data_IF_435110776218
#
_entry.id   IF_435110776218
#
_cell.length_a   1.000
_cell.length_b   1.000
_cell.length_c   1.000
_cell.angle_alpha   90.00
_cell.angle_beta   90.00
_cell.angle_gamma   90.00
#
_symmetry.space_group_name_H-M   'P 1'
#
loop_
_entity.id
_entity.type
_entity.pdbx_description
1 polymer ?
#
# COMPACT_ATOMS: atom_id res chain seq x y z
N UNK A 1 1.27 -36.99 53.65
CA UNK A 1 1.25 -36.61 52.47
C UNK A 1 0.08 -35.93 52.47
N UNK A 2 0.24 -34.36 51.70
CA UNK A 2 -0.79 -33.53 51.08
C UNK A 2 0.03 -32.36 50.67
N UNK A 3 0.11 -32.49 49.67
CA UNK A 3 1.00 -30.94 48.92
C UNK A 3 -0.03 -30.12 48.68
N UNK A 4 0.21 -29.14 48.97
CA UNK A 4 -0.55 -27.36 48.97
C UNK A 4 -0.59 -27.45 47.47
N UNK A 5 -2.06 -26.94 47.15
CA UNK A 5 -2.31 -26.37 46.01
C UNK A 5 -1.91 -25.18 45.64
N UNK A 6 -0.89 -25.08 44.72
CA UNK A 6 -0.53 -23.49 44.55
C UNK A 6 -1.24 -23.04 43.38
N UNK A 7 -1.79 -21.81 44.25
CA UNK A 7 -2.91 -20.96 43.20
C UNK A 7 -1.92 -20.22 42.31
N UNK A 8 -1.93 -20.65 40.85
CA UNK A 8 -1.70 -19.67 39.89
C UNK A 8 -2.26 -18.61 39.70
N UNK A 9 -1.80 -17.43 40.04
CA UNK A 9 -2.34 -16.54 39.59
C UNK A 9 -1.79 -16.00 38.13
N UNK A 10 -3.16 -16.73 36.80
CA UNK A 10 -2.38 -16.17 35.37
C UNK A 10 -2.79 -15.03 35.30
N UNK A 11 -2.05 -13.97 35.78
CA UNK A 11 -2.53 -12.58 35.19
C UNK A 11 -2.42 -12.62 33.50
N UNK A 12 -3.59 -12.40 32.80
CA UNK A 12 -3.64 -12.38 31.33
C UNK A 12 -2.70 -11.18 31.48
N UNK A 13 -1.34 -11.10 30.78
CA UNK A 13 -0.89 -9.83 30.24
C UNK A 13 -1.48 -9.72 28.89
N UNK A 14 -2.35 -8.59 29.34
CA UNK A 14 -2.63 -8.03 28.04
C UNK A 14 -1.75 -7.33 26.78
N UNK A 15 -1.93 -8.09 25.54
CA UNK A 15 -0.99 -7.64 24.93
C UNK A 15 -1.43 -6.53 24.31
N UNK A 16 -1.20 -5.17 24.35
CA UNK A 16 -0.93 -3.97 23.56
C UNK A 16 -1.48 -4.25 22.41
N UNK A 17 -2.84 -4.07 21.75
CA UNK A 17 -2.84 -4.28 20.40
C UNK A 17 -1.92 -3.30 20.02
N UNK A 18 -1.67 -2.86 19.16
CA UNK A 18 -0.97 -1.96 18.41
C UNK A 18 -1.92 -0.75 17.51
N UNK A 19 -2.50 -0.43 18.55
CA UNK A 19 -3.20 1.11 17.83
C UNK A 19 -2.46 2.06 17.21
N UNK A 20 -2.20 2.00 16.05
CA UNK A 20 -1.16 3.06 15.66
C UNK A 20 -2.32 4.47 15.59
N UNK A 21 -2.60 5.82 15.85
CA UNK A 21 -3.09 6.95 15.90
C UNK A 21 -2.56 7.30 14.05
N UNK A 22 -3.39 7.69 13.49
CA UNK A 22 -3.85 7.94 11.96
C UNK A 22 -5.05 9.25 11.84
N UNK A 23 -4.76 9.85 10.52
CA UNK A 23 -5.60 10.94 10.02
C UNK A 23 -6.27 10.56 8.87
N UNK A 24 -7.72 11.11 8.45
CA UNK A 24 -7.99 11.26 7.43
C UNK A 24 -7.27 11.61 6.70
N UNK A 25 -6.62 11.73 5.02
CA UNK A 25 -6.56 12.71 4.10
C UNK A 25 -7.44 13.20 3.19
N UNK A 26 -8.64 12.39 2.98
CA UNK A 26 -9.94 12.61 2.38
C UNK A 26 -11.47 11.84 3.09
N UNK A 27 -12.65 12.58 2.60
CA UNK A 27 -13.90 11.89 3.32
C UNK A 27 -13.84 10.40 2.53
N UNK A 28 -14.03 9.39 3.05
CA UNK A 28 -14.17 8.24 3.08
C UNK A 28 -15.32 7.16 3.72
N UNK A 29 -15.65 5.91 3.35
CA UNK A 29 -16.84 5.36 3.91
C UNK A 29 -16.46 4.63 4.53
N UNK A 30 -16.90 4.42 5.74
CA UNK A 30 -16.35 3.50 6.74
C UNK A 30 -17.27 1.95 6.24
N UNK A 31 -16.50 0.95 5.89
CA UNK A 31 -16.86 -0.20 5.14
C UNK A 31 -16.99 -1.66 6.33
N UNK A 32 -17.89 -2.22 6.30
CA UNK A 32 -18.17 -3.49 7.25
C UNK A 32 -16.84 -4.47 7.11
N UNK A 33 -16.39 -4.76 6.01
CA UNK A 33 -15.07 -5.88 5.68
C UNK A 33 -14.21 -5.09 4.73
N UNK A 34 -13.55 -5.52 4.52
CA UNK A 34 -12.01 -4.85 3.49
C UNK A 34 -12.40 -5.45 1.89
N UNK A 35 -13.75 -5.00 1.42
CA UNK A 35 -14.80 -5.06 0.25
C UNK A 35 -14.78 -3.76 -0.46
N UNK A 36 -14.63 -3.66 -1.11
CA UNK A 36 -15.80 -2.52 -1.91
C UNK A 36 -17.15 -2.40 -1.99
N UNK A 37 -17.64 -3.85 -2.29
CA UNK A 37 -19.39 -3.84 -2.04
C UNK A 37 -19.34 -4.24 -0.57
N UNK A 38 -18.98 -4.10 0.25
CA UNK A 38 -18.99 -4.23 1.73
C UNK A 38 -20.17 -2.99 1.75
N UNK A 39 -21.12 -3.59 3.13
CA UNK A 39 -22.02 -2.51 3.51
C UNK A 39 -21.55 -1.17 4.22
N UNK A 40 -22.01 -0.04 3.73
CA UNK A 40 -21.45 0.98 5.15
C UNK A 40 -21.80 1.07 6.37
N UNK A 41 -20.76 1.68 7.07
CA UNK A 41 -20.89 1.53 8.21
C UNK A 41 -21.12 3.16 8.67
N UNK A 42 -20.85 4.29 8.10
CA UNK A 42 -21.27 5.48 7.56
C UNK A 42 -19.82 6.15 7.05
N UNK A 43 -19.44 7.27 7.20
CA UNK A 43 -18.67 8.06 6.84
C UNK A 43 -17.90 9.09 7.50
N UNK A 44 -16.58 8.60 7.37
CA UNK A 44 -15.50 9.44 8.03
C UNK A 44 -14.62 10.29 7.17
N UNK A 45 -14.78 11.50 7.70
CA UNK A 45 -14.50 13.01 7.32
C UNK A 45 -13.04 13.39 6.94
N UNK A 46 -12.52 13.45 5.68
CA UNK A 46 -11.21 14.42 5.90
C UNK A 46 -10.87 15.00 7.21
N UNK A 47 -9.39 14.89 7.92
CA UNK A 47 -8.79 15.41 8.91
C UNK A 47 -9.05 14.46 10.29
N UNK A 48 -10.39 13.91 9.91
CA UNK A 48 -10.75 13.12 11.55
C UNK A 48 -9.40 12.30 11.72
N UNK A 49 -9.23 11.93 13.26
CA UNK A 49 -8.24 11.66 14.01
C UNK A 49 -9.07 10.13 14.39
N UNK A 50 -8.05 9.22 13.92
CA UNK A 50 -8.68 7.42 13.71
C UNK A 50 -7.43 6.57 14.45
N UNK A 51 -8.09 5.80 14.90
CA UNK A 51 -6.67 4.91 15.28
C UNK A 51 -6.86 3.54 14.15
N UNK A 52 -5.92 3.25 14.09
CA UNK A 52 -5.06 2.34 12.89
C UNK A 52 -5.02 1.21 13.84
N UNK A 53 -6.20 0.31 13.75
CA UNK A 53 -5.69 -1.38 14.11
C UNK A 53 -5.10 -2.60 13.34
N UNK A 54 -5.28 -2.91 12.08
CA UNK A 54 -5.02 -3.12 11.00
C UNK A 54 -4.97 -3.09 9.85
N UNK A 55 -4.10 -3.60 8.75
CA UNK A 55 -4.30 -3.56 7.37
C UNK A 55 -4.20 -4.64 6.75
N UNK A 56 -4.91 -4.36 5.17
CA UNK A 56 -5.75 -5.78 4.49
C UNK A 56 -5.57 -5.77 3.14
N UNK A 57 -4.26 -5.69 2.27
CA UNK A 57 -4.35 -5.09 0.82
C UNK A 57 -4.41 -3.67 0.68
N UNK A 58 -5.63 -3.39 -0.19
CA UNK A 58 -5.94 -1.99 -0.34
C UNK A 58 -6.93 -1.04 0.47
N UNK A 59 -6.60 -1.82 2.17
CA UNK A 59 -7.51 -1.31 2.92
C UNK A 59 -6.82 -1.36 4.25
N UNK A 60 -7.58 -0.34 5.43
CA UNK A 60 -6.94 -0.43 6.61
C UNK A 60 -8.63 -0.31 7.60
N UNK A 61 -7.91 -0.80 8.59
CA UNK A 61 -9.14 -1.30 9.78
C UNK A 61 -8.64 0.07 10.70
N UNK A 62 -9.59 0.51 10.68
CA UNK A 62 -10.03 1.94 11.51
C UNK A 62 -10.85 2.09 12.76
N UNK A 63 -10.92 2.61 13.95
CA UNK A 63 -11.89 2.73 14.75
C UNK A 63 -11.76 4.86 15.07
N UNK A 64 -12.91 5.13 14.62
CA UNK A 64 -13.56 6.40 14.66
C UNK A 64 -14.86 6.53 15.59
N UNK A 65 -14.52 7.50 16.41
CA UNK A 65 -15.99 7.97 17.04
C UNK A 65 -16.46 6.46 17.93
N UNK A 66 -15.71 5.63 18.38
CA UNK A 66 -15.92 4.01 18.93
C UNK A 66 -16.80 3.19 17.86
N UNK A 67 -16.87 3.48 16.59
CA UNK A 67 -16.97 2.83 15.69
C UNK A 67 -15.89 2.13 14.66
N UNK A 68 -15.74 0.52 14.75
CA UNK A 68 -14.39 -0.01 13.86
C UNK A 68 -15.14 -0.54 12.81
N UNK A 69 -14.18 0.35 11.70
CA UNK A 69 -14.44 -0.77 10.28
C UNK A 69 -12.96 -0.87 9.44
N UNK A 70 -13.51 -0.67 8.28
CA UNK A 70 -12.81 -0.44 6.82
C UNK A 70 -12.40 0.71 6.04
N UNK A 71 -11.48 1.24 5.70
CA UNK A 71 -11.39 2.31 4.91
C UNK A 71 -10.20 2.07 3.93
N UNK A 72 -10.34 2.69 2.62
CA UNK A 72 -9.13 2.49 1.91
C UNK A 72 -8.06 3.13 2.27
N UNK A 73 -6.99 2.26 1.71
CA UNK A 73 -5.49 2.34 2.99
C UNK A 73 -4.97 3.87 2.07
N UNK A 74 -5.40 4.50 1.09
CA UNK A 74 -4.92 5.97 0.69
C UNK A 74 -5.99 7.10 1.02
N UNK A 75 -7.02 6.50 1.89
CA UNK A 75 -7.67 7.41 2.36
C UNK A 75 -7.06 8.12 3.64
N UNK A 76 -5.54 7.00 4.33
CA UNK A 76 -5.57 6.98 5.97
C UNK A 76 -4.17 7.28 6.01
N UNK A 77 -3.72 8.42 6.60
CA UNK A 77 -1.95 8.49 6.94
C UNK A 77 -2.10 7.83 8.72
N UNK A 78 -1.01 7.11 8.54
CA UNK A 78 -0.38 6.86 10.07
C UNK A 78 0.40 7.70 10.17
N UNK A 79 -0.37 8.65 11.60
CA UNK A 79 1.23 9.60 12.53
C UNK A 79 1.86 9.14 13.20
N UNK A 80 1.83 7.70 13.75
CA UNK A 80 3.36 7.40 14.22
C UNK A 80 4.59 7.44 13.48
N UNK A 81 5.59 7.96 13.88
CA UNK A 81 6.90 7.39 13.32
C UNK A 81 6.68 5.87 12.56
N UNK A 82 7.35 5.97 11.73
CA UNK A 82 7.13 4.76 10.68
C UNK A 82 8.85 4.00 11.04
N UNK A 83 8.22 3.03 12.01
CA UNK A 83 8.93 2.25 12.42
C UNK A 83 9.61 1.03 11.49
N UNK A 84 10.35 1.35 10.28
CA UNK A 84 10.57 0.59 8.95
C UNK A 84 11.73 1.06 9.02
N UNK A 85 13.22 0.55 8.94
CA UNK A 85 14.57 0.52 8.88
C UNK A 85 14.90 1.04 7.32
N UNK A 86 13.96 1.12 6.52
CA UNK A 86 14.11 1.56 5.09
C UNK A 86 13.84 3.17 4.70
N UNK A 87 12.16 3.33 5.36
CA UNK A 87 12.32 4.56 5.08
C UNK A 87 13.16 5.96 5.68
N UNK A 88 13.77 5.89 6.22
CA UNK A 88 14.88 7.13 6.30
C UNK A 88 16.06 7.09 5.82
N UNK A 89 16.24 6.00 5.03
CA UNK A 89 17.24 6.20 3.97
C UNK A 89 16.73 6.57 2.74
N UNK A 90 15.54 5.90 2.53
CA UNK A 90 14.71 6.56 1.07
C UNK A 90 14.15 8.17 1.40
N UNK A 91 14.04 8.53 2.69
CA UNK A 91 13.78 9.90 2.65
C UNK A 91 15.02 11.21 2.68
N UNK A 92 15.92 10.52 2.89
CA UNK A 92 17.10 11.45 2.85
C UNK A 92 18.11 11.31 1.62
N UNK A 93 17.58 9.93 0.40
CA UNK A 93 17.99 10.10 -0.58
C UNK A 93 16.95 10.57 -1.55
N UNK A 94 15.86 10.66 -1.12
CA UNK A 94 15.08 11.95 -1.73
C UNK A 94 15.17 12.88 -1.68
N UNK A 95 15.90 13.69 -0.68
CA UNK A 95 16.42 15.20 -0.36
C UNK A 95 17.01 15.40 -1.10
N UNK A 96 18.62 14.65 -1.18
CA UNK A 96 19.91 14.78 -1.63
C UNK A 96 20.39 14.16 -3.08
N UNK A 97 19.30 13.51 -3.74
CA UNK A 97 19.29 13.02 -4.81
C UNK A 97 18.68 13.42 -6.19
N UNK A 98 19.74 14.22 -6.69
CA UNK A 98 18.64 14.87 -8.20
C UNK A 98 17.73 13.25 -8.69
N UNK A 99 16.51 13.94 -9.17
CA UNK A 99 15.61 12.95 -9.74
C UNK A 99 16.17 12.44 -10.60
N UNK A 100 16.15 11.29 -10.58
CA UNK A 100 16.70 10.32 -11.83
C UNK A 100 15.46 9.70 -12.24
N UNK A 101 14.72 10.16 -13.45
CA UNK A 101 13.70 9.74 -13.65
C UNK A 101 13.83 8.20 -14.40
N UNK A 102 15.05 7.39 -14.13
CA UNK A 102 15.00 6.19 -14.47
C UNK A 102 14.69 5.18 -13.52
N UNK A 103 15.06 5.86 -12.14
CA UNK A 103 14.35 4.81 -10.74
C UNK A 103 12.97 5.06 -10.57
N UNK A 104 12.06 3.79 -11.44
CA UNK A 104 10.90 3.41 -10.89
C UNK A 104 11.03 3.07 -9.45
N UNK A 105 11.00 3.83 -8.61
CA UNK A 105 11.18 2.74 -7.10
C UNK A 105 9.48 2.78 -7.42
N UNK A 106 8.78 0.94 -7.29
CA UNK A 106 7.36 1.14 -7.35
C UNK A 106 6.53 1.10 -6.21
N UNK A 107 6.40 1.95 -6.30
CA UNK A 107 5.24 3.19 -5.58
C UNK A 107 4.20 2.24 -5.21
N UNK A 108 3.73 1.37 -6.26
CA UNK A 108 2.31 0.81 -6.45
C UNK A 108 2.08 -0.41 -5.82
N UNK A 109 3.18 -1.08 -5.27
CA UNK A 109 3.00 -2.55 -4.81
C UNK A 109 2.98 -2.91 -3.29
N UNK A 110 3.11 -2.12 -2.53
CA UNK A 110 3.76 -2.79 -1.50
C UNK A 110 2.60 -1.74 -0.04
N UNK A 111 2.42 -1.18 -0.19
CA UNK A 111 1.09 -0.20 0.31
C UNK A 111 0.46 -1.08 0.58
N UNK A 112 0.35 -1.64 1.90
CA UNK A 112 -0.78 -2.93 2.72
C UNK A 112 -0.68 -4.28 2.46
N UNK A 113 0.66 -4.67 1.87
CA UNK A 113 1.12 -6.27 2.34
C UNK A 113 2.28 -5.92 3.06
N UNK A 114 1.96 -6.74 4.19
CA UNK A 114 3.28 -7.05 4.68
C UNK A 114 4.10 -8.27 5.12
N UNK A 115 5.08 -7.97 5.47
CA UNK A 115 6.46 -9.31 4.87
C UNK A 115 5.76 -10.31 4.78
N UNK A 116 4.83 -10.86 5.76
CA UNK A 116 5.07 -12.01 5.98
C UNK A 116 3.77 -12.75 4.76
N UNK A 117 2.80 -12.00 4.44
CA UNK A 117 1.89 -12.42 3.36
C UNK A 117 2.93 -12.30 1.80
N UNK A 118 4.05 -11.17 1.53
CA UNK A 118 4.75 -11.56 0.72
C UNK A 118 5.49 -12.22 0.55
N UNK A 119 5.65 -12.88 1.37
CA UNK A 119 6.61 -14.70 1.95
C UNK A 119 5.77 -15.43 1.45
N UNK A 120 4.82 -15.43 1.82
CA UNK A 120 3.53 -16.59 1.65
C UNK A 120 2.90 -16.50 0.49
N UNK A 121 3.09 -15.22 -0.53
CA UNK A 121 2.11 -14.89 -1.77
C UNK A 121 2.36 -16.30 -2.64
N UNK A 122 1.29 -16.65 -3.14
CA UNK A 122 1.16 -17.93 -4.02
C UNK A 122 0.32 -17.38 -5.28
N UNK A 123 0.61 -17.71 -6.57
CA UNK A 123 0.20 -17.85 -7.69
C UNK A 123 -1.62 -17.98 -7.34
N UNK A 124 -2.50 -17.28 -7.57
CA UNK A 124 -3.79 -17.65 -7.76
C UNK A 124 -4.76 -17.39 -8.91
N UNK A 125 -5.07 -18.33 -9.49
CA UNK A 125 -5.83 -18.45 -10.68
C UNK A 125 -7.26 -17.85 -10.93
N UNK A 126 -7.81 -18.21 -9.72
CA UNK A 126 -9.51 -17.48 -9.31
C UNK A 126 -9.35 -16.12 -9.60
N UNK A 127 -8.52 -15.62 -8.26
CA UNK A 127 -8.17 -14.14 -8.45
C UNK A 127 -7.80 -13.40 -9.94
N UNK A 128 -7.33 -13.97 -10.66
CA UNK A 128 -6.82 -13.29 -11.91
C UNK A 128 -8.22 -13.31 -13.02
N UNK A 129 -8.70 -14.45 -12.76
CA UNK A 129 -9.94 -14.69 -13.67
C UNK A 129 -10.75 -13.29 -13.42
N UNK A 130 -10.97 -12.80 -11.50
CA UNK A 130 -11.55 -12.08 -11.60
C UNK A 130 -10.84 -10.55 -11.31
N UNK A 131 -9.85 -10.08 -11.75
CA UNK A 131 -9.28 -9.41 -11.99
C UNK A 131 -9.56 -9.22 -13.70
N UNK A 132 -9.59 -10.19 -14.61
CA UNK A 132 -10.03 -9.63 -16.10
C UNK A 132 -11.52 -8.72 -15.98
N UNK A 133 -12.26 -9.28 -15.09
CA UNK A 133 -13.51 -8.85 -14.84
C UNK A 133 -14.37 -7.56 -14.89
N UNK A 134 -12.60 -7.00 -14.14
CA UNK A 134 -12.55 -5.24 -14.57
C UNK A 134 -11.83 -4.88 -15.08
N UNK A 135 -11.39 -5.62 -16.45
CA UNK A 135 -10.95 -4.87 -17.15
C UNK A 135 -11.75 -4.41 -18.52
N UNK A 136 -11.50 -2.65 -18.18
CA UNK A 136 -12.54 -2.00 -19.27
C UNK A 136 -12.30 -1.96 -20.29
N UNK A 137 -12.92 -2.27 -21.10
CA UNK A 137 -13.06 -2.53 -23.02
C UNK A 137 -12.80 -1.15 -23.59
N UNK A 138 -11.86 -1.26 -24.32
CA UNK A 138 -11.79 0.72 -25.62
C UNK A 138 -12.68 1.49 -26.03
N UNK A 139 -13.73 0.70 -25.97
CA UNK A 139 -14.94 1.34 -26.35
C UNK A 139 -15.84 1.72 -25.29
N UNK A 140 -15.95 1.46 -23.92
CA UNK A 140 -16.70 1.92 -22.77
C UNK A 140 -15.45 2.65 -22.28
N UNK A 141 -14.32 2.88 -21.90
CA UNK A 141 -12.93 4.02 -22.13
C UNK A 141 -13.34 5.27 -22.95
N UNK A 142 -13.66 5.10 -24.36
CA UNK A 142 -13.78 5.77 -25.41
C UNK A 142 -14.97 6.74 -24.96
N UNK A 143 -16.10 5.42 -24.99
CA UNK A 143 -17.52 6.42 -24.29
C UNK A 143 -17.33 7.20 -22.89
N UNK A 144 -16.57 6.66 -22.17
CA UNK A 144 -16.47 7.58 -20.70
C UNK A 144 -15.58 8.58 -20.90
N UNK A 145 -14.67 9.01 -22.10
CA UNK A 145 -13.92 10.05 -22.38
C UNK A 145 -14.72 10.78 -23.05
N UNK A 146 -15.52 10.58 -23.89
CA UNK A 146 -16.31 11.25 -24.71
C UNK A 146 -17.58 12.28 -23.59
N UNK A 147 -18.27 11.14 -22.50
CA UNK A 147 -19.30 12.12 -21.62
C UNK A 147 -18.17 13.05 -20.78
N UNK A 148 -16.86 12.47 -20.42
CA UNK A 148 -16.18 13.54 -19.77
C UNK A 148 -15.97 14.97 -20.32
N UNK A 149 -15.95 14.90 -21.91
CA UNK A 149 -15.74 15.46 -22.72
C UNK A 149 -14.25 15.86 -22.64
N UNK A 150 -13.32 14.92 -22.49
CA UNK A 150 -11.93 14.59 -23.16
C UNK A 150 -11.67 14.31 -24.39
N UNK A 151 -10.78 14.99 -24.71
CA UNK A 151 -10.28 15.02 -26.57
C UNK A 151 -9.74 14.13 -26.73
N UNK A 152 -8.94 13.41 -27.66
CA UNK A 152 -7.99 12.40 -28.20
C UNK A 152 -6.87 13.33 -28.62
N UNK A 153 -5.93 13.27 -27.87
CA UNK A 153 -4.72 13.77 -28.17
C UNK A 153 -3.50 12.94 -28.52
N UNK A 154 -2.81 13.06 -29.39
CA UNK A 154 -1.89 12.17 -30.44
C UNK A 154 -0.26 13.24 -29.80
N UNK A 155 0.13 11.61 -28.95
CA UNK A 155 1.43 12.43 -28.33
C UNK A 155 2.43 11.55 -29.02
N UNK A 156 3.24 11.90 -30.20
CA UNK A 156 4.64 11.26 -30.55
C UNK A 156 5.40 11.02 -29.84
N UNK A 157 5.51 9.06 -30.04
CA UNK A 157 6.44 8.36 -29.28
C UNK A 157 7.49 9.22 -28.86
N UNK A 158 8.44 9.38 -28.08
CA UNK A 158 10.05 9.73 -28.01
C UNK A 158 10.38 8.79 -28.40
N UNK A 159 11.78 9.36 -29.05
CA UNK A 159 12.52 9.06 -29.93
C UNK A 159 13.30 7.74 -28.88
N UNK A 160 13.88 6.49 -30.15
CA UNK A 160 14.55 5.90 -28.97
C UNK A 160 15.94 6.22 -28.15
N UNK A 161 16.23 6.18 -27.41
CA UNK A 161 16.92 6.25 -26.59
C UNK A 161 18.11 5.73 -27.76
N UNK A 162 19.02 6.62 -28.07
CA UNK A 162 20.08 6.55 -28.91
C UNK A 162 20.90 5.75 -27.76
N UNK A 163 21.06 3.78 -28.32
CA UNK A 163 21.67 3.50 -27.34
C UNK A 163 23.04 4.67 -26.89
N UNK A 164 23.36 4.58 -25.71
CA UNK A 164 24.45 4.80 -25.26
C UNK A 164 25.66 4.02 -26.02
N UNK A 165 26.67 4.07 -26.68
CA UNK A 165 27.45 3.32 -27.45
C UNK A 165 28.23 3.03 -26.68
N UNK A 166 28.14 1.76 -25.75
CA UNK A 166 28.79 0.89 -25.43
C UNK A 166 30.47 1.28 -25.79
N UNK A 167 30.77 2.43 -25.86
CA UNK A 167 32.62 2.45 -25.94
C UNK A 167 32.92 0.95 -25.34
N UNK A 168 33.89 0.12 -26.39
CA UNK A 168 33.89 -1.62 -25.36
C UNK A 168 35.40 -0.84 -24.58
N UNK A 169 35.40 -0.12 -23.68
CA UNK A 169 36.46 -0.24 -22.67
C UNK A 169 36.46 -1.26 -22.18
N UNK A 170 37.81 -2.36 -22.32
CA UNK A 170 38.05 -3.04 -21.60
C UNK A 170 38.25 -3.11 -20.41
N UNK A 171 37.29 -3.82 -19.62
CA UNK A 171 36.96 -3.99 -18.26
C UNK A 171 38.48 -4.32 -17.54
N UNK A 172 39.15 -3.03 -16.24
CA UNK A 172 40.14 -3.34 -16.15
C UNK A 172 40.16 -4.61 -14.94
N UNK A 173 39.29 -5.36 -15.01
CA UNK A 173 38.84 -5.80 -13.76
C UNK A 173 39.43 -7.63 -13.93
N UNK A 174 40.40 -7.79 -14.96
CA UNK A 174 41.13 -8.70 -14.74
C UNK A 174 42.52 -8.64 -14.91
N UNK A 175 43.29 -8.22 -14.19
CA UNK A 175 44.57 -8.59 -13.43
C UNK A 175 44.40 -8.42 -11.83
N UNK A 176 44.95 -9.77 -11.46
CA UNK A 176 45.31 -9.69 -10.10
C UNK A 176 44.85 -11.33 -9.80
N UNK A 177 46.13 -12.11 -10.13
CA UNK A 177 46.54 -13.09 -9.59
C UNK A 177 46.81 -13.03 -7.93
#
# INVERSE_FOLDING_TARGET
MKPRIALFCACLLATPAFAAPGVMLKDDELKATASAAAASLGRVAKGASVEILARQGGWTQVTSAGKTGWVRILAVKSSAPAAGAGDVLGLVQAGTSKRDPGKVVAVAGLRGLNEEELRQARFNPDELLLLDRYASNRSDAERHARDAGLRPASVAYLPDPKGQQRENRPSSWSDGQ
#
